data_IF_711226207547
#
_entry.id   IF_711226207547
#
_cell.length_a   1.000
_cell.length_b   1.000
_cell.length_c   1.000
_cell.angle_alpha   90.00
_cell.angle_beta   90.00
_cell.angle_gamma   90.00
#
_symmetry.space_group_name_H-M   'P 1'
#
loop_
_entity.id
_entity.type
_entity.pdbx_description
1 polymer ?
#
# COMPACT_ATOMS: atom_id res chain seq x y z
N UNK A 1 1.47 3.14 7.45
CA UNK A 1 0.22 2.63 6.99
C UNK A 1 -0.11 1.79 8.28
N UNK A 2 -1.86 2.32 8.52
CA UNK A 2 -2.03 1.68 9.33
C UNK A 2 -2.83 0.07 9.12
N UNK A 3 -3.18 -0.92 9.63
CA UNK A 3 -3.91 -2.21 9.16
C UNK A 3 -3.27 -2.79 8.50
N UNK A 4 -2.17 -2.98 8.18
CA UNK A 4 -1.31 -4.46 8.08
C UNK A 4 -0.76 -5.41 9.62
N UNK A 5 -1.30 -5.11 10.21
CA UNK A 5 -1.09 -5.48 11.67
C UNK A 5 -1.31 -6.97 11.65
N UNK A 6 -1.23 -8.05 11.85
CA UNK A 6 -1.30 -9.05 11.65
C UNK A 6 -1.86 -10.15 9.93
N UNK A 7 -1.53 -9.22 9.01
CA UNK A 7 -1.38 -9.88 7.58
C UNK A 7 -0.71 -11.03 7.66
N UNK A 8 0.16 -11.23 8.49
CA UNK A 8 1.76 -11.82 8.29
C UNK A 8 0.30 -13.86 8.66
N UNK A 9 -0.21 -13.53 9.66
CA UNK A 9 -0.89 -14.40 10.00
C UNK A 9 -2.24 -14.40 10.00
N UNK A 10 -3.13 -13.96 9.20
CA UNK A 10 -4.23 -13.73 9.03
C UNK A 10 -4.27 -14.47 7.51
N UNK A 11 -5.67 -14.51 6.96
CA UNK A 11 -6.21 -15.03 5.54
C UNK A 11 -6.22 -14.05 5.00
N UNK A 12 -5.64 -14.17 3.27
CA UNK A 12 -6.26 -13.42 2.02
C UNK A 12 -7.45 -12.54 2.10
N UNK A 13 -8.27 -13.99 2.51
CA UNK A 13 -9.67 -13.72 1.94
C UNK A 13 -10.46 -12.60 3.11
N UNK A 14 -10.00 -12.61 3.99
CA UNK A 14 -9.84 -11.75 5.76
C UNK A 14 -9.77 -9.95 5.30
N UNK A 15 -9.26 -9.90 3.77
CA UNK A 15 -8.75 -8.65 3.63
C UNK A 15 -8.40 -8.33 2.33
N UNK A 16 -9.23 -8.78 0.89
CA UNK A 16 -8.89 -8.38 0.06
C UNK A 16 -9.88 -9.40 -0.42
N UNK A 17 -9.97 -9.37 -2.02
CA UNK A 17 -10.43 -10.12 -2.88
C UNK A 17 -9.59 -10.78 -4.45
N UNK A 18 -10.22 -11.77 -4.60
CA UNK A 18 -9.02 -12.31 -5.55
C UNK A 18 -9.52 -11.69 -6.99
N UNK A 19 -8.99 -11.88 -7.94
CA UNK A 19 -9.16 -11.34 -8.89
C UNK A 19 -8.25 -12.20 -10.42
N UNK A 20 -8.87 -11.83 -11.82
CA UNK A 20 -8.18 -13.01 -12.39
C UNK A 20 -6.37 -12.54 -12.31
N UNK A 21 -5.88 -11.68 -11.91
CA UNK A 21 -4.40 -11.32 -12.29
C UNK A 21 -3.61 -11.42 -10.52
N UNK A 22 -4.17 -11.57 -9.67
CA UNK A 22 -4.17 -11.41 -8.75
C UNK A 22 -5.18 -11.50 -7.41
N UNK A 23 -4.73 -10.68 -6.33
CA UNK A 23 -5.07 -10.11 -5.31
C UNK A 23 -5.35 -8.81 -4.67
N UNK A 24 -6.84 -8.21 -4.68
CA UNK A 24 -6.62 -6.69 -4.55
C UNK A 24 -7.22 -6.38 -2.96
N UNK A 25 -6.06 -6.09 -2.18
CA UNK A 25 -6.33 -6.10 -0.52
C UNK A 25 -6.37 -4.60 -0.34
N UNK A 26 -7.61 -4.32 0.37
CA UNK A 26 -8.15 -3.41 1.01
C UNK A 26 -7.52 -2.33 2.13
N UNK A 27 -6.93 -1.47 2.56
CA UNK A 27 -6.43 -0.80 3.58
C UNK A 27 -5.93 0.78 3.19
N UNK A 28 -6.43 1.09 4.17
CA UNK A 28 -6.71 2.70 4.37
C UNK A 28 -5.46 3.12 4.43
N UNK A 29 -4.74 4.43 4.17
CA UNK A 29 -3.65 5.04 4.56
C UNK A 29 -4.02 6.31 5.19
N UNK A 30 -3.50 6.11 6.45
CA UNK A 30 -3.55 7.46 7.36
C UNK A 30 -2.40 8.11 7.19
N UNK A 31 -2.54 9.72 6.75
CA UNK A 31 -1.33 10.72 6.63
C UNK A 31 -1.97 11.35 7.86
N UNK A 32 -1.05 11.83 8.92
CA UNK A 32 -1.25 12.58 9.60
C UNK A 32 -1.27 14.35 9.02
N UNK A 33 -2.20 15.29 9.96
CA UNK A 33 -2.57 16.93 9.59
C UNK A 33 -1.31 17.85 9.00
N UNK A 34 -1.35 17.69 7.56
CA UNK A 34 -0.12 18.56 7.18
C UNK A 34 1.01 18.05 6.75
N UNK A 35 0.91 16.73 6.47
CA UNK A 35 2.44 16.26 6.24
C UNK A 35 1.41 15.57 4.91
N UNK A 36 2.65 15.87 4.04
CA UNK A 36 2.77 15.28 2.29
C UNK A 36 4.06 13.70 2.63
N UNK A 37 3.33 12.67 2.00
CA UNK A 37 3.68 11.24 1.95
C UNK A 37 4.17 10.97 0.83
N UNK A 38 5.07 10.24 0.12
CA UNK A 38 4.77 9.98 -1.35
C UNK A 38 5.37 8.54 -0.33
N UNK A 39 4.52 7.33 -1.38
CA UNK A 39 4.70 5.79 -0.86
C UNK A 39 4.75 5.47 -2.70
N UNK A 40 5.98 4.71 -2.75
CA UNK A 40 6.24 3.67 -3.48
C UNK A 40 6.58 2.50 -3.95
N UNK A 41 6.16 1.22 -4.35
CA UNK A 41 6.42 0.37 -4.32
C UNK A 41 8.35 0.34 -5.38
N UNK A 42 8.79 -0.64 -3.76
CA UNK A 42 10.43 -0.31 -4.79
C UNK A 42 10.52 -1.32 -5.82
N UNK A 43 11.84 -0.95 -6.78
CA UNK A 43 11.59 -0.99 -8.21
C UNK A 43 11.55 -2.42 -8.00
N UNK A 44 12.46 -3.30 -7.54
CA UNK A 44 12.43 -4.59 -7.64
C UNK A 44 11.37 -5.42 -7.57
N UNK A 45 9.79 -4.77 -6.96
CA UNK A 45 8.52 -5.41 -6.92
C UNK A 45 7.84 -4.90 -7.49
N UNK A 46 8.21 -4.17 -8.39
CA UNK A 46 7.11 -3.27 -9.55
C UNK A 46 5.87 -4.40 -10.09
N UNK A 47 6.97 -5.67 -11.01
CA UNK A 47 6.59 -6.25 -11.50
C UNK A 47 5.16 -6.73 -10.86
N UNK A 48 4.83 -7.26 -9.85
CA UNK A 48 4.14 -7.83 -9.04
C UNK A 48 3.43 -6.94 -8.10
N UNK A 49 3.75 -5.70 -7.40
CA UNK A 49 2.84 -5.29 -6.22
C UNK A 49 2.76 -3.91 -7.22
N UNK A 50 1.26 -3.20 -6.90
CA UNK A 50 0.86 -1.64 -7.21
C UNK A 50 0.31 -1.42 -6.07
N UNK A 51 0.43 0.00 -6.22
CA UNK A 51 -0.75 0.54 -4.99
C UNK A 51 -2.03 1.33 -5.83
N UNK A 52 -3.09 1.34 -5.26
CA UNK A 52 -4.66 1.91 -5.80
C UNK A 52 -5.31 2.73 -4.41
N UNK A 53 -5.05 4.09 -4.51
CA UNK A 53 -5.39 4.92 -4.28
C UNK A 53 -5.75 6.35 -4.56
N UNK A 54 -7.02 6.72 -4.10
CA UNK A 54 -7.54 8.09 -4.45
C UNK A 54 -7.90 8.02 -5.87
N UNK A 55 -8.47 6.77 -6.59
CA UNK A 55 -8.53 7.16 -7.84
C UNK A 55 -10.56 7.17 -7.78
N UNK A 56 -10.66 7.94 -8.79
CA UNK A 56 -12.51 8.28 -8.00
C UNK A 56 -12.79 6.93 -9.55
N UNK A 57 -12.29 6.48 -10.59
CA UNK A 57 -12.70 5.78 -11.32
C UNK A 57 -12.08 4.29 -11.70
N UNK A 58 -12.80 3.51 -10.49
CA UNK A 58 -12.01 1.92 -11.16
C UNK A 58 -10.79 2.08 -10.67
N UNK A 59 -10.16 0.77 -11.15
CA UNK A 59 -8.48 0.59 -10.46
C UNK A 59 -7.88 0.75 -11.63
N UNK A 60 -6.39 2.07 -11.36
CA UNK A 60 -5.54 2.13 -12.33
C UNK A 60 -4.58 2.15 -11.18
N UNK A 61 -4.10 0.83 -10.96
CA UNK A 61 -2.60 0.71 -10.29
C UNK A 61 -1.56 1.03 -10.53
N UNK A 62 -1.09 1.68 -9.93
CA UNK A 62 0.01 2.64 -9.78
C UNK A 62 1.80 2.22 -8.72
N UNK A 63 2.88 2.59 -9.10
CA UNK A 63 3.77 2.27 -8.36
C UNK A 63 3.75 3.45 -7.70
N UNK A 64 3.48 4.90 -7.12
CA UNK A 64 3.75 5.46 -6.66
C UNK A 64 2.78 6.91 -6.71
N UNK A 65 2.13 7.26 -5.39
CA UNK A 65 1.30 7.88 -5.16
C UNK A 65 1.64 8.53 -3.75
N UNK A 66 1.40 9.81 -3.77
CA UNK A 66 1.49 11.09 -3.26
C UNK A 66 0.31 11.65 -2.32
N UNK A 67 0.59 11.17 -1.03
CA UNK A 67 -0.87 11.66 -0.10
C UNK A 67 -0.44 13.51 0.34
N UNK A 68 -1.65 13.71 0.38
CA UNK A 68 -1.50 15.25 0.69
C UNK A 68 -2.65 15.48 2.13
N UNK A 69 -2.27 15.21 3.24
CA UNK A 69 -3.49 15.37 4.47
C UNK A 69 -3.80 16.70 4.72
N UNK A 70 -5.20 17.05 4.73
CA UNK A 70 -5.36 18.41 5.37
C UNK A 70 -4.58 18.67 6.40
N UNK A 71 -4.93 20.81 6.08
CA UNK A 71 -3.82 21.22 7.14
C UNK A 71 -4.04 20.55 8.76
N UNK A 72 -5.87 20.84 8.69
CA UNK A 72 -6.64 20.63 10.18
C UNK A 72 -6.59 19.41 10.23
N UNK A 73 -6.78 18.52 9.75
CA UNK A 73 -6.87 17.12 10.64
C UNK A 73 -5.99 15.77 9.88
N UNK A 74 -5.99 14.64 10.33
CA UNK A 74 -5.43 13.47 10.08
C UNK A 74 -6.63 13.12 8.79
N UNK A 75 -6.11 12.46 8.13
CA UNK A 75 -6.67 12.11 6.36
C UNK A 75 -6.19 10.82 6.37
N UNK A 76 -7.43 10.25 5.83
CA UNK A 76 -7.22 8.40 5.58
C UNK A 76 -7.97 8.64 4.41
N UNK A 77 -6.82 7.65 3.35
CA UNK A 77 -7.53 8.01 2.17
C UNK A 77 -7.61 5.81 1.83
N UNK A 78 -8.48 6.25 0.93
CA UNK A 78 -9.27 4.41 0.48
C UNK A 78 -8.47 4.14 -0.78
N UNK A 79 -7.98 2.81 -0.40
CA UNK A 79 -7.44 1.94 -1.62
C UNK A 79 -6.69 0.66 -1.04
N UNK A 80 -5.80 0.63 -1.66
CA UNK A 80 -5.10 -0.52 -1.04
C UNK A 80 -4.17 -0.59 -2.25
N UNK A 81 -3.35 -1.89 -1.90
CA UNK A 81 -2.28 -3.02 -2.82
C UNK A 81 -2.93 -3.61 -3.43
N UNK A 82 -2.66 -3.77 -4.55
CA UNK A 82 -2.29 -5.10 -5.78
C UNK A 82 -1.42 -6.20 -6.18
N UNK A 83 -1.37 -7.29 -5.32
CA UNK A 83 -0.28 -8.16 -5.37
C UNK A 83 -0.97 -9.56 -6.99
N UNK A 84 0.19 -9.40 -7.47
CA UNK A 84 -0.25 -10.02 -8.60
C UNK A 84 -0.02 -11.85 -8.27
N UNK A 85 -0.40 -12.86 -8.65
CA UNK A 85 -0.77 -14.07 -8.62
C UNK A 85 -1.34 -14.93 -7.64
N UNK A 86 -0.42 -15.40 -6.11
CA UNK A 86 -0.71 -15.90 -5.28
C UNK A 86 -1.11 -14.83 -4.35
N UNK A 87 -1.36 -13.45 -4.45
CA UNK A 87 -1.30 -12.34 -3.41
C UNK A 87 0.09 -12.56 -2.23
N UNK A 88 0.87 -13.09 -2.56
CA UNK A 88 2.44 -13.38 -1.34
C UNK A 88 3.26 -12.44 -1.43
N UNK A 89 3.63 -11.96 -0.65
CA UNK A 89 4.83 -11.23 -1.22
C UNK A 89 5.58 -10.32 0.08
N UNK A 90 6.80 -10.36 0.47
CA UNK A 90 7.54 -9.10 1.27
C UNK A 90 7.65 -8.04 0.75
N UNK A 91 6.87 -7.34 0.73
CA UNK A 91 6.41 -5.76 0.19
C UNK A 91 7.41 -4.27 0.40
N UNK A 92 8.25 -4.50 -0.59
CA UNK A 92 8.83 -3.22 0.01
C UNK A 92 8.77 -1.78 -0.46
N UNK A 93 8.40 -0.89 0.33
CA UNK A 93 8.08 0.05 0.02
C UNK A 93 8.55 1.46 0.20
N UNK A 94 9.33 2.26 -0.73
CA UNK A 94 9.66 3.50 -0.28
C UNK A 94 8.98 4.44 0.43
N UNK A 95 9.45 5.23 1.27
CA UNK A 95 8.02 6.16 1.70
C UNK A 95 9.09 7.16 2.01
N UNK A 96 8.78 8.52 1.42
CA UNK A 96 9.00 9.64 1.73
C UNK A 96 8.35 10.88 2.17
N UNK A 97 8.67 11.14 3.39
CA UNK A 97 8.00 12.50 3.96
C UNK A 97 8.45 13.65 3.49
N UNK A 98 7.69 14.79 2.92
CA UNK A 98 7.91 15.63 2.15
C UNK A 98 9.32 15.79 0.93
N UNK A 99 10.59 16.56 1.71
CA UNK A 99 12.04 16.39 0.66
C UNK A 99 12.76 15.69 1.93
N UNK A 100 12.82 15.00 2.80
CA UNK A 100 13.50 13.90 3.30
C UNK A 100 13.79 13.12 2.64
N UNK A 101 14.97 12.02 2.51
CA UNK A 101 15.50 10.88 2.24
C UNK A 101 14.33 9.84 2.45
N UNK A 102 14.17 9.02 1.74
CA UNK A 102 13.20 8.10 1.74
C UNK A 102 13.39 6.65 2.72
N UNK A 103 12.97 6.18 3.58
CA UNK A 103 13.11 4.95 4.00
C UNK A 103 12.19 3.75 3.36
N UNK A 104 12.84 2.76 3.14
CA UNK A 104 12.48 1.47 2.79
C UNK A 104 11.90 0.76 3.96
N UNK A 105 10.26 0.17 3.87
CA UNK A 105 9.70 -0.73 4.82
C UNK A 105 9.30 -1.63 4.18
N UNK A 106 9.32 -2.77 5.02
CA UNK A 106 8.79 -4.30 4.28
C UNK A 106 8.12 -4.63 5.08
N UNK A 107 6.63 -4.78 4.24
CA UNK A 107 5.37 -5.29 4.66
C UNK A 107 5.58 -6.99 4.26
N UNK A 108 5.39 -7.89 5.22
CA UNK A 108 4.68 -9.24 5.07
C UNK A 108 3.52 -9.51 4.47
N UNK A 109 3.51 -8.84 3.21
CA UNK A 109 1.79 -9.68 2.89
C UNK A 109 1.28 -10.97 2.68
N UNK A 110 1.17 -11.61 3.21
CA UNK A 110 0.50 -12.82 3.81
C UNK A 110 1.69 -13.73 3.63
N UNK A 111 3.07 -13.30 3.74
CA UNK A 111 4.08 -14.31 2.89
C UNK A 111 4.85 -15.26 4.57
N UNK A 112 3.85 -14.64 5.50
CA UNK A 112 4.75 -15.42 6.66
C UNK A 112 6.15 -14.02 7.09
N UNK A 113 7.40 -14.54 7.59
CA UNK A 113 8.51 -13.63 7.74
C UNK A 113 8.94 -13.01 6.63
N UNK A 114 9.54 -12.37 6.31
CA UNK A 114 10.49 -11.45 5.29
C UNK A 114 11.76 -11.77 5.57
#
# INVERSE_FOLDING_TARGET
MSGVKGWQDGRRTDFGARTREGWHYKIGAEVKRGSVVTVSVAPEARQRASLSYGQEEGYSPVAEVTFRACPASDTVYVGGFFISGDGRICLPLDVQVRKAAPQTIVIPVFSGAC
#
